data_IF_022561429795
#
_entry.id   IF_022561429795
#
_cell.length_a   1.000
_cell.length_b   1.000
_cell.length_c   1.000
_cell.angle_alpha   90.00
_cell.angle_beta   90.00
_cell.angle_gamma   90.00
#
_symmetry.space_group_name_H-M   'P 1'
#
loop_
_entity.id
_entity.type
_entity.pdbx_description
1 polymer ?
#
# COMPACT_ATOMS: atom_id res chain seq x y z
N UNK A 1 -0.35 -19.60 -6.50
CA UNK A 1 -1.35 -18.31 -5.28
C UNK A 1 -1.10 -17.22 -5.63
N UNK A 2 -1.73 -16.52 -5.65
CA UNK A 2 -1.69 -14.58 -5.15
C UNK A 2 -1.61 -14.29 -4.19
N UNK A 3 -0.48 -13.12 -3.94
CA UNK A 3 -1.07 -12.56 -2.54
C UNK A 3 -1.03 -11.31 -3.32
N UNK A 4 -2.10 -10.54 -2.07
CA UNK A 4 -2.06 -8.92 -2.89
C UNK A 4 -1.78 -8.12 -2.03
N UNK A 5 -1.12 -7.22 -2.12
CA UNK A 5 -0.68 -5.88 -0.71
C UNK A 5 -1.39 -4.33 -1.40
N UNK A 6 -1.87 -3.94 -0.83
CA UNK A 6 -2.06 -2.31 -1.20
C UNK A 6 -1.53 -1.64 -0.50
N UNK A 7 -1.34 -0.13 -1.12
CA UNK A 7 -0.59 0.75 -0.61
C UNK A 7 -1.41 2.19 -0.76
N UNK A 8 -1.87 3.09 0.19
CA UNK A 8 -3.44 3.78 0.04
C UNK A 8 -2.70 5.32 0.26
N UNK A 9 -2.56 6.07 -0.88
CA UNK A 9 -2.93 7.54 -0.23
C UNK A 9 -4.54 7.96 0.08
N UNK A 10 -4.50 8.47 1.32
CA UNK A 10 -6.10 8.16 1.79
C UNK A 10 -6.58 9.44 1.38
N UNK A 11 -7.88 9.84 1.49
CA UNK A 11 -8.48 11.11 1.18
C UNK A 11 -7.85 11.90 2.32
N UNK A 12 -7.99 12.20 3.48
CA UNK A 12 -7.32 12.92 4.45
C UNK A 12 -5.64 13.57 4.35
N UNK A 13 -5.32 12.85 3.63
CA UNK A 13 -3.83 13.26 2.81
C UNK A 13 -3.68 13.67 1.77
N UNK A 14 -5.13 13.29 0.72
CA UNK A 14 -5.05 13.90 -0.30
C UNK A 14 -5.55 15.62 -0.35
N UNK A 15 -6.54 15.33 0.70
CA UNK A 15 -7.08 16.48 1.29
C UNK A 15 -6.75 17.29 1.90
N UNK A 16 -5.78 17.46 3.13
CA UNK A 16 -4.60 18.60 3.56
C UNK A 16 -4.33 19.00 2.77
N UNK A 17 -3.45 18.16 1.24
CA UNK A 17 -1.94 18.74 0.87
C UNK A 17 -2.64 19.68 -0.51
N UNK A 18 -4.00 19.28 -1.08
CA UNK A 18 -4.29 19.78 -2.01
C UNK A 18 -4.97 20.75 -1.45
N UNK A 19 -5.35 21.05 -0.49
CA UNK A 19 -6.21 22.12 -0.19
C UNK A 19 -5.95 23.08 0.27
N UNK A 20 -4.22 22.63 0.44
CA UNK A 20 -3.33 23.45 1.06
C UNK A 20 -2.64 24.38 -0.37
N UNK A 21 -2.23 23.37 -1.06
CA UNK A 21 -1.26 24.05 -2.31
C UNK A 21 -1.91 24.24 -3.22
N UNK A 22 -2.97 23.14 -3.96
CA UNK A 22 -3.90 23.50 -4.93
C UNK A 22 -5.21 23.27 -5.11
N UNK A 23 -5.96 24.01 -4.60
CA UNK A 23 -7.67 23.70 -4.12
C UNK A 23 -8.18 22.60 -5.69
N UNK A 24 -8.01 23.12 -6.79
CA UNK A 24 -8.39 23.11 -8.05
C UNK A 24 -7.72 21.78 -8.48
N UNK A 25 -6.91 20.82 -7.74
CA UNK A 25 -6.25 19.31 -7.84
C UNK A 25 -5.23 19.54 -9.14
N UNK A 26 -4.38 18.23 -9.40
CA UNK A 26 -3.25 18.12 -10.15
C UNK A 26 -3.60 17.13 -11.25
N UNK A 27 -3.26 17.38 -12.28
CA UNK A 27 -2.97 16.68 -13.48
C UNK A 27 -2.26 15.87 -13.77
N UNK A 28 -2.70 14.38 -13.43
CA UNK A 28 -1.76 12.89 -13.68
C UNK A 28 -1.64 12.91 -15.47
N UNK A 29 -0.71 12.91 -15.87
CA UNK A 29 -0.27 12.18 -17.09
C UNK A 29 0.38 11.09 -17.46
N UNK A 30 1.50 10.39 -16.79
CA UNK A 30 2.12 9.29 -16.79
C UNK A 30 2.04 8.79 -15.16
N UNK A 31 2.50 7.00 -15.57
CA UNK A 31 2.78 6.67 -14.10
C UNK A 31 3.63 5.36 -14.37
N UNK A 32 4.89 5.10 -13.35
CA UNK A 32 5.69 4.24 -13.32
C UNK A 32 5.26 3.37 -12.29
N UNK A 33 4.82 2.11 -12.59
CA UNK A 33 4.28 0.91 -11.82
C UNK A 33 5.85 0.52 -11.45
N UNK A 34 6.00 -0.27 -9.70
CA UNK A 34 7.20 -0.73 -9.25
C UNK A 34 6.63 -1.69 -8.40
N UNK A 35 7.47 -2.66 -8.24
CA UNK A 35 7.81 -3.59 -7.57
C UNK A 35 9.10 -4.50 -7.50
N UNK A 36 9.18 -5.36 -7.05
CA UNK A 36 10.55 -6.30 -7.21
C UNK A 36 10.22 -7.97 -7.50
N UNK A 37 11.06 -8.68 -7.21
CA UNK A 37 11.16 -9.93 -8.08
C UNK A 37 9.96 -10.78 -8.27
N UNK A 38 9.27 -10.60 -7.15
CA UNK A 38 8.03 -11.61 -6.97
C UNK A 38 7.17 -10.62 -7.27
N UNK A 39 6.45 -9.29 -7.87
CA UNK A 39 5.83 -8.50 -8.41
C UNK A 39 5.23 -9.24 -9.54
N UNK A 40 3.77 -9.99 -9.87
CA UNK A 40 3.21 -10.27 -10.82
C UNK A 40 2.26 -9.47 -11.63
N UNK A 41 1.71 -8.66 -11.00
CA UNK A 41 0.79 -7.61 -11.66
C UNK A 41 0.63 -6.11 -10.38
N UNK A 42 0.48 -5.63 -11.22
CA UNK A 42 0.27 -3.95 -10.45
C UNK A 42 -1.03 -3.04 -11.03
N UNK A 43 -1.86 -1.89 -10.47
CA UNK A 43 -2.64 -2.04 -10.73
C UNK A 43 -2.81 -0.10 -9.61
N UNK A 44 -2.57 0.99 -10.42
CA UNK A 44 -2.94 2.38 -9.58
C UNK A 44 -4.44 2.18 -9.58
N UNK A 45 -5.32 2.46 -9.20
CA UNK A 45 -7.02 2.66 -8.65
C UNK A 45 -6.52 4.12 -7.84
N UNK A 46 -8.18 5.02 -8.62
CA UNK A 46 -8.29 5.94 -8.28
C UNK A 46 -9.65 5.91 -7.90
N UNK A 47 -10.07 6.32 -6.71
CA UNK A 47 -11.73 6.40 -6.04
C UNK A 47 -11.57 7.73 -6.25
N UNK A 48 -13.10 8.27 -6.01
CA UNK A 48 -13.89 9.13 -6.01
C UNK A 48 -15.22 9.25 -5.29
N UNK A 49 -15.31 9.83 -3.95
CA UNK A 49 -16.44 9.33 -3.28
C UNK A 49 -17.06 8.17 -3.13
N UNK A 50 -16.39 6.89 -2.89
CA UNK A 50 -16.50 5.96 -2.77
C UNK A 50 -16.82 5.03 -4.47
N UNK A 51 -16.26 6.14 -5.51
CA UNK A 51 -16.85 4.87 -7.39
C UNK A 51 -15.24 5.70 -7.42
N UNK A 52 -14.95 3.49 -7.96
CA UNK A 52 -14.03 3.37 -8.76
C UNK A 52 -13.81 3.80 -10.06
N UNK A 53 -13.02 4.94 -10.35
CA UNK A 53 -13.17 5.56 -11.66
C UNK A 53 -11.87 4.70 -12.52
N UNK A 54 -11.42 4.85 -13.92
CA UNK A 54 -10.86 3.99 -14.42
C UNK A 54 -9.79 4.23 -13.86
N UNK A 55 -8.71 3.01 -14.04
CA UNK A 55 -7.22 2.81 -13.52
C UNK A 55 -6.36 3.81 -13.96
N UNK A 56 -5.34 4.15 -13.14
CA UNK A 56 -4.13 5.69 -13.74
C UNK A 56 -3.72 4.73 -14.43
N UNK A 57 -3.64 3.31 -14.35
CA UNK A 57 -2.31 2.56 -14.61
C UNK A 57 -2.18 1.40 -14.26
N UNK A 58 -2.21 -0.08 -15.19
CA UNK A 58 -2.17 -0.92 -15.14
C UNK A 58 -1.26 -2.08 -15.79
N UNK A 59 -0.76 -3.55 -15.22
CA UNK A 59 -0.02 -4.40 -16.15
C UNK A 59 -0.60 -5.51 -15.27
N UNK A 60 -1.18 -6.15 -16.01
CA UNK A 60 -1.75 -7.81 -15.27
C UNK A 60 -0.63 -8.98 -15.32
N UNK A 61 0.28 -8.21 -16.12
CA UNK A 61 1.40 -9.32 -16.72
C UNK A 61 3.05 -8.37 -16.35
N UNK A 62 3.09 -8.40 -15.30
CA UNK A 62 4.37 -7.81 -14.62
C UNK A 62 5.77 -8.32 -14.91
N UNK A 63 6.65 -7.84 -15.59
CA UNK A 63 8.05 -8.09 -15.40
C UNK A 63 9.17 -7.03 -14.93
N UNK A 64 9.77 -7.16 -13.58
CA UNK A 64 10.94 -6.76 -12.86
C UNK A 64 12.01 -5.92 -14.41
N UNK A 65 11.99 -6.78 -15.14
CA UNK A 65 13.42 -6.08 -15.92
C UNK A 65 12.78 -5.17 -17.48
N UNK A 66 11.05 -4.82 -16.83
CA UNK A 66 10.29 -4.48 -17.65
C UNK A 66 9.91 -3.26 -16.94
N UNK A 67 10.19 -1.74 -16.95
CA UNK A 67 9.35 -0.88 -15.93
C UNK A 67 9.54 0.60 -16.91
N UNK A 68 8.53 0.70 -17.04
CA UNK A 68 8.20 2.32 -18.48
C UNK A 68 7.08 2.82 -17.28
N UNK A 69 7.13 4.15 -17.86
CA UNK A 69 5.87 5.05 -18.43
C UNK A 69 5.09 4.70 -19.04
N UNK A 70 3.79 4.60 -18.50
CA UNK A 70 2.50 4.15 -18.94
C UNK A 70 1.93 6.11 -18.93
N UNK A 71 1.69 6.10 -20.19
CA UNK A 71 1.51 7.44 -20.65
C UNK A 71 -0.01 7.70 -20.64
N UNK A 72 -0.69 8.15 -19.89
CA UNK A 72 -2.95 8.63 -19.88
C UNK A 72 -2.97 8.73 -21.29
N UNK A 73 -3.88 8.40 -21.91
CA UNK A 73 -4.85 8.75 -23.30
C UNK A 73 -4.99 10.13 -22.68
N UNK A 74 -6.07 10.13 -21.69
CA UNK A 74 -6.89 11.42 -21.16
C UNK A 74 -5.90 11.66 -19.83
N UNK A 75 -5.66 12.91 -19.72
CA UNK A 75 -5.00 13.68 -18.35
C UNK A 75 -5.88 13.35 -17.14
N UNK A 76 -5.62 12.67 -15.76
CA UNK A 76 -6.55 12.59 -15.19
C UNK A 76 -6.40 13.78 -13.83
N UNK A 77 -7.34 14.40 -13.62
CA UNK A 77 -7.60 15.26 -12.40
C UNK A 77 -7.77 14.66 -11.41
N UNK A 78 -6.95 14.78 -10.34
CA UNK A 78 -7.14 14.26 -8.71
C UNK A 78 -7.67 15.69 -8.11
N UNK A 79 -8.27 15.77 -6.92
CA UNK A 79 -9.17 16.45 -6.18
C UNK A 79 -8.39 16.15 -5.13
N UNK A 80 -8.95 17.62 -4.01
CA UNK A 80 -9.46 17.03 -2.60
C UNK A 80 -10.43 15.79 -2.49
N UNK A 81 -9.80 15.53 -0.88
CA UNK A 81 -11.08 14.22 -1.03
C UNK A 81 -10.89 12.99 -1.60
N UNK A 82 -10.24 13.02 -2.80
CA UNK A 82 -10.08 11.35 -3.74
C UNK A 82 -9.00 10.58 -2.83
N UNK A 83 -9.13 9.11 -3.44
CA UNK A 83 -8.03 8.30 -2.67
C UNK A 83 -7.28 7.86 -3.95
N UNK A 84 -6.10 6.92 -3.73
CA UNK A 84 -5.43 6.36 -4.69
C UNK A 84 -5.13 5.30 -3.76
N UNK A 85 -4.71 4.10 -4.46
CA UNK A 85 -4.52 2.84 -4.50
C UNK A 85 -3.68 2.39 -5.04
N UNK A 86 -2.33 1.59 -4.47
CA UNK A 86 -1.29 0.93 -5.25
C UNK A 86 -1.54 -0.49 -4.98
N UNK A 87 -2.43 -1.71 -6.23
CA UNK A 87 -2.61 -2.72 -5.69
C UNK A 87 -1.61 -3.43 -6.57
N UNK A 88 -0.63 -4.19 -5.64
CA UNK A 88 0.10 -5.28 -6.10
C UNK A 88 -0.04 -6.80 -6.11
N UNK A 89 0.16 -7.29 -6.94
CA UNK A 89 -0.07 -8.66 -6.45
C UNK A 89 1.28 -9.61 -7.15
N UNK A 90 1.78 -10.87 -6.24
CA UNK A 90 3.10 -11.13 -5.51
C UNK A 90 2.74 -12.60 -6.03
N UNK A 91 4.11 -13.66 -6.26
CA UNK A 91 4.20 -15.14 -6.49
C UNK A 91 5.45 -14.95 -5.70
N UNK A 92 5.51 -15.64 -3.87
CA UNK A 92 6.62 -16.06 -3.72
C UNK A 92 6.60 -17.54 -3.58
N UNK A 93 6.06 -18.67 -4.62
CA UNK A 93 6.49 -19.77 -5.15
C UNK A 93 7.75 -20.50 -4.92
N UNK A 94 8.66 -19.78 -5.56
CA UNK A 94 10.54 -19.92 -5.62
C UNK A 94 11.23 -19.28 -4.36
N UNK A 95 10.13 -18.86 -3.12
CA UNK A 95 10.72 -18.49 -1.94
C UNK A 95 10.12 -19.13 -0.77
N UNK A 96 11.38 -19.45 0.24
CA UNK A 96 11.16 -20.28 1.41
C UNK A 96 10.77 -19.41 2.60
N UNK A 97 10.56 -18.38 3.02
CA UNK A 97 10.61 -17.83 3.98
C UNK A 97 9.87 -16.55 3.85
N UNK A 98 9.31 -16.05 4.45
CA UNK A 98 8.18 -14.74 4.38
C UNK A 98 9.34 -13.65 3.71
N UNK A 99 8.65 -12.66 2.73
CA UNK A 99 9.30 -11.94 1.75
C UNK A 99 8.63 -10.40 2.54
N UNK A 100 9.60 -9.78 2.73
CA UNK A 100 8.95 -8.31 3.40
C UNK A 100 8.92 -7.54 2.51
N UNK A 101 9.05 -5.81 3.05
CA UNK A 101 9.08 -4.79 2.49
C UNK A 101 10.33 -4.32 2.35
N UNK A 102 11.08 -3.64 1.31
CA UNK A 102 12.65 -3.23 1.62
C UNK A 102 13.14 -3.11 0.58
N UNK A 103 14.48 -2.27 0.61
CA UNK A 103 15.30 -1.75 -0.15
C UNK A 103 16.21 -2.88 -1.64
N UNK A 104 16.21 -4.39 -0.94
CA UNK A 104 17.00 -4.98 -1.46
C UNK A 104 15.63 -5.86 -2.69
N UNK A 105 16.74 -6.51 -3.57
CA UNK A 105 15.76 -7.33 -4.54
C UNK A 105 15.01 -8.64 -4.02
N UNK A 106 15.67 -9.04 -3.06
CA UNK A 106 14.94 -9.98 -2.53
C UNK A 106 13.76 -9.62 -1.04
N UNK A 107 13.99 -8.35 -1.03
CA UNK A 107 12.67 -8.04 -0.31
C UNK A 107 11.85 -7.50 -1.09
N UNK A 108 10.52 -6.71 -1.33
CA UNK A 108 9.60 -6.21 -1.79
C UNK A 108 9.26 -4.81 -1.91
N UNK A 109 8.85 -3.94 -3.07
CA UNK A 109 8.38 -2.69 -2.64
C UNK A 109 6.46 -2.76 -3.54
N UNK A 110 5.95 -1.84 -3.24
CA UNK A 110 4.42 -1.91 -3.89
C UNK A 110 4.50 -0.19 -4.13
N UNK A 111 4.95 0.11 -5.56
CA UNK A 111 4.87 1.80 -5.43
C UNK A 111 4.44 1.74 -6.94
N UNK A 112 3.66 3.05 -7.04
CA UNK A 112 3.27 3.78 -8.36
C UNK A 112 3.76 5.31 -8.00
N UNK A 113 4.74 5.37 -9.16
CA UNK A 113 5.33 7.29 -9.50
C UNK A 113 4.80 7.74 -10.18
N UNK A 114 3.27 8.83 -9.77
CA UNK A 114 2.71 9.43 -10.46
C UNK A 114 3.32 10.66 -10.74
N UNK A 115 3.39 10.69 -12.73
CA UNK A 115 3.79 12.24 -13.04
C UNK A 115 2.98 13.16 -13.25
N UNK A 116 2.89 13.70 -12.64
CA UNK A 116 2.02 14.84 -12.36
C UNK A 116 2.23 17.02 -12.89
N UNK A 117 1.06 17.41 -13.14
CA UNK A 117 1.38 19.19 -12.49
C UNK A 117 0.05 19.62 -12.22
N UNK A 118 0.02 20.62 -12.07
CA UNK A 118 1.19 21.32 -11.33
C UNK A 118 1.98 20.97 -9.95
N UNK A 119 3.10 21.48 -9.36
CA UNK A 119 4.17 20.69 -8.84
C UNK A 119 3.46 21.43 -7.49
N UNK A 120 3.08 20.09 -6.22
CA UNK A 120 2.42 20.24 -5.08
C UNK A 120 3.64 19.97 -3.80
N UNK A 121 3.99 20.32 -2.65
CA UNK A 121 4.90 19.82 -1.53
C UNK A 121 4.08 18.18 -1.01
N UNK A 122 3.85 17.70 -1.90
CA UNK A 122 3.30 16.14 -1.58
C UNK A 122 4.41 15.11 -2.54
N UNK A 123 5.38 14.47 -1.85
CA UNK A 123 6.21 13.44 -2.14
C UNK A 123 5.96 12.34 -2.57
N UNK A 124 5.37 12.06 -1.08
CA UNK A 124 4.97 10.56 -0.59
C UNK A 124 4.14 10.48 0.41
N UNK A 125 3.34 9.31 -0.18
CA UNK A 125 1.87 8.98 0.11
C UNK A 125 1.58 7.89 0.28
N UNK A 126 2.17 7.12 1.45
CA UNK A 126 2.84 5.58 2.22
C UNK A 126 1.76 5.61 3.06
N UNK A 127 1.35 4.16 3.00
CA UNK A 127 0.40 3.25 3.94
C UNK A 127 0.64 1.86 4.86
N UNK A 128 1.12 1.69 5.69
CA UNK A 128 0.96 0.35 6.83
C UNK A 128 0.06 0.25 7.34
N UNK A 129 -0.03 -1.19 6.91
CA UNK A 129 -1.87 -2.12 8.14
C UNK A 129 -1.08 -2.30 9.09
N UNK A 130 -2.17 -1.67 10.02
CA UNK A 130 -1.80 -2.11 11.71
C UNK A 130 -1.25 -3.24 12.31
N UNK A 131 0.25 -3.15 12.50
CA UNK A 131 1.19 -4.16 13.12
C UNK A 131 0.53 -5.02 13.83
N UNK A 132 -0.55 -4.51 15.04
CA UNK A 132 -1.07 -4.85 16.33
C UNK A 132 -1.78 -6.33 15.88
N UNK A 133 -2.52 -5.42 15.14
CA UNK A 133 -3.93 -6.43 13.99
C UNK A 133 -3.26 -7.48 13.64
N UNK A 134 -2.04 -7.28 12.62
CA UNK A 134 -1.14 -8.73 12.22
C UNK A 134 -0.80 -9.82 13.26
N UNK A 135 -0.48 -8.35 14.10
CA UNK A 135 0.21 -9.89 15.41
C UNK A 135 -1.14 -10.12 16.30
N UNK A 136 -2.00 -9.74 16.52
CA UNK A 136 -3.37 -10.24 16.93
C UNK A 136 -3.84 -11.71 15.92
N UNK A 137 -3.61 -12.01 14.79
CA UNK A 137 -3.87 -12.89 14.12
C UNK A 137 -2.71 -13.92 14.13
N UNK A 138 -1.57 -13.57 14.36
CA UNK A 138 -0.96 -15.31 14.68
C UNK A 138 -1.24 -15.43 16.52
N UNK A 139 -1.76 -14.74 16.96
CA UNK A 139 -2.29 -15.18 18.28
C UNK A 139 -1.12 -14.31 19.54
N UNK A 140 -0.77 -13.33 19.07
CA UNK A 140 -0.22 -12.54 19.98
C UNK A 140 -0.97 -11.52 20.88
N UNK A 141 -0.71 -11.01 22.19
CA UNK A 141 -2.38 -10.64 23.26
C UNK A 141 -1.24 -9.52 23.90
N UNK A 142 -0.32 -9.23 24.00
CA UNK A 142 0.35 -7.95 24.46
C UNK A 142 1.57 -7.58 23.36
N UNK A 143 1.93 -6.59 24.10
CA UNK A 143 3.09 -6.03 23.67
C UNK A 143 3.85 -5.77 24.36
N UNK A 144 4.94 -5.06 25.08
CA UNK A 144 5.63 -4.23 26.05
C UNK A 144 5.10 -2.95 25.65
N UNK A 145 4.73 -2.20 26.82
CA UNK A 145 4.35 -0.39 27.05
C UNK A 145 5.56 0.27 28.49
N UNK A 146 5.58 1.62 27.57
CA UNK A 146 5.51 1.98 26.69
C UNK A 146 6.23 1.55 25.54
N UNK A 147 5.83 1.95 24.60
CA UNK A 147 6.48 1.44 23.18
C UNK A 147 7.57 2.02 23.14
N UNK A 148 8.72 1.83 23.54
CA UNK A 148 10.18 2.39 23.03
C UNK A 148 11.06 2.25 22.16
N UNK A 149 11.01 1.14 21.80
CA UNK A 149 11.40 0.79 19.99
C UNK A 149 11.07 0.47 19.40
N UNK A 150 11.32 1.02 17.99
CA UNK A 150 10.69 0.48 16.98
C UNK A 150 11.23 -0.40 16.02
N UNK A 151 11.01 -1.73 15.76
CA UNK A 151 9.63 -2.30 16.29
C UNK A 151 8.98 -2.92 17.25
N UNK A 152 8.03 -2.99 17.70
CA UNK A 152 7.28 -3.48 19.01
C UNK A 152 8.48 -4.52 19.40
N UNK A 153 7.89 -4.87 20.80
CA UNK A 153 8.80 -6.24 21.49
C UNK A 153 7.40 -6.49 22.22
N UNK A 154 7.26 -7.92 21.60
CA UNK A 154 6.06 -8.96 22.22
C UNK A 154 6.53 -8.99 23.70
N UNK A 155 5.21 -8.97 24.00
CA UNK A 155 5.08 -9.58 26.11
C UNK A 155 4.31 -11.40 26.12
N UNK A 156 3.58 -11.14 25.02
CA UNK A 156 2.37 -12.65 25.17
C UNK A 156 2.15 -13.22 24.21
N UNK A 157 1.83 -14.20 24.00
CA UNK A 157 2.21 -15.00 24.32
C UNK A 157 3.76 -15.70 24.43
N UNK A 158 4.05 -16.94 25.47
CA UNK A 158 5.08 -17.51 25.41
C UNK A 158 6.17 -17.82 24.02
N UNK A 159 5.72 -18.10 23.43
CA UNK A 159 6.21 -18.59 21.82
C UNK A 159 6.57 -17.77 21.23
N UNK A 160 5.92 -16.28 21.43
CA UNK A 160 6.50 -15.07 20.88
C UNK A 160 7.19 -14.07 21.76
N UNK A 161 7.94 -14.23 23.02
CA UNK A 161 7.97 -13.25 23.88
C UNK A 161 8.98 -12.88 23.40
N UNK A 162 9.34 -11.79 23.37
CA UNK A 162 10.40 -10.76 23.27
C UNK A 162 10.82 -11.04 22.13
N UNK A 163 10.30 -11.25 20.97
CA UNK A 163 10.13 -11.43 19.97
C UNK A 163 10.13 -9.93 18.93
N UNK A 164 10.94 -9.63 17.91
CA UNK A 164 9.68 -7.87 17.32
C UNK A 164 8.85 -9.01 16.62
N UNK A 165 8.27 -7.87 16.05
CA UNK A 165 7.11 -7.94 15.01
C UNK A 165 7.45 -8.85 13.54
N UNK A 166 8.92 -8.65 12.96
CA UNK A 166 9.44 -9.64 11.98
C UNK A 166 9.68 -10.65 12.63
N UNK A 167 10.38 -10.99 13.05
CA UNK A 167 10.64 -12.35 13.91
C UNK A 167 9.70 -13.24 14.34
N UNK A 168 8.46 -12.47 14.56
CA UNK A 168 7.21 -13.23 15.63
C UNK A 168 6.66 -13.82 14.03
N UNK A 169 6.31 -13.26 13.26
CA UNK A 169 6.21 -13.69 11.84
C UNK A 169 6.84 -14.74 10.89
N UNK A 170 7.83 -14.71 10.97
CA UNK A 170 8.55 -15.70 10.34
C UNK A 170 9.10 -16.52 11.38
N UNK A 171 8.71 -16.70 12.56
CA UNK A 171 8.53 -18.10 13.50
C UNK A 171 7.29 -18.77 13.49
N UNK A 172 6.34 -18.02 12.75
CA UNK A 172 4.86 -18.39 12.38
C UNK A 172 4.36 -19.47 11.21
N UNK A 173 4.25 -20.64 11.85
CA UNK A 173 4.12 -21.93 11.04
C UNK A 173 3.14 -21.81 9.73
N UNK A 174 4.15 -20.80 8.81
CA UNK A 174 2.58 -20.16 7.64
C UNK A 174 1.78 -21.50 6.87
N UNK A 175 0.60 -22.25 6.57
CA UNK A 175 0.20 -22.96 5.62
C UNK A 175 -0.37 -22.29 4.65
N UNK A 176 -0.80 -22.57 3.03
CA UNK A 176 -1.09 -22.08 2.38
C UNK A 176 -3.01 -21.31 2.85
N UNK A 177 -3.72 -21.75 3.75
CA UNK A 177 -4.86 -22.12 3.89
C UNK A 177 -4.58 -20.34 5.05
N UNK A 178 -3.80 -20.24 5.84
CA UNK A 178 -3.49 -19.31 6.74
C UNK A 178 -2.97 -18.17 5.80
N UNK A 179 -1.85 -18.11 4.95
CA UNK A 179 -1.54 -17.09 4.10
C UNK A 179 -2.73 -16.26 3.41
N UNK A 180 -3.70 -17.60 2.69
CA UNK A 180 -4.85 -16.44 2.46
C UNK A 180 -5.71 -15.96 3.20
N UNK A 181 -5.77 -16.38 4.60
CA UNK A 181 -6.87 -15.78 5.22
C UNK A 181 -6.13 -15.18 5.88
N UNK A 182 -4.81 -14.57 5.93
CA UNK A 182 -4.12 -13.31 6.28
C UNK A 182 -4.13 -12.03 5.59
N UNK A 183 -3.85 -13.01 4.07
CA UNK A 183 -4.29 -11.75 3.32
C UNK A 183 -5.37 -11.01 3.13
N UNK A 184 -6.51 -11.91 2.99
CA UNK A 184 -8.12 -11.07 3.18
C UNK A 184 -8.29 -10.59 4.75
N UNK A 185 -7.48 -10.51 5.52
CA UNK A 185 -7.46 -10.07 7.18
C UNK A 185 -6.55 -8.80 6.65
N UNK A 186 -5.39 -9.15 6.30
CA UNK A 186 -4.71 -7.45 5.99
C UNK A 186 -5.46 -6.29 5.30
N UNK A 187 -6.14 -6.69 4.18
CA UNK A 187 -6.60 -6.18 3.06
C UNK A 187 -7.87 -5.30 3.93
N UNK A 188 -8.46 -5.58 5.14
CA UNK A 188 -9.83 -4.95 5.98
C UNK A 188 -9.26 -4.38 7.31
N UNK A 189 -7.89 -4.11 7.16
CA UNK A 189 -7.04 -3.37 8.40
C UNK A 189 -7.40 -2.32 8.36
N UNK A 190 -7.18 -1.31 9.64
CA UNK A 190 -6.99 -0.22 9.53
C UNK A 190 -5.46 0.06 9.18
N UNK A 191 -5.30 1.45 8.71
CA UNK A 191 -4.09 2.04 7.58
C UNK A 191 -3.03 2.97 8.48
N UNK A 192 -1.77 2.87 8.78
CA UNK A 192 -1.50 3.73 9.35
C UNK A 192 -0.89 4.99 8.09
N UNK A 193 -1.08 5.95 7.78
CA UNK A 193 -0.73 7.34 6.47
C UNK A 193 0.17 7.26 6.93
N UNK A 194 1.04 7.28 5.99
CA UNK A 194 2.72 8.46 5.96
C UNK A 194 2.29 9.58 4.91
N UNK A 195 2.12 10.64 5.25
CA UNK A 195 2.03 12.01 4.30
C UNK A 195 3.41 12.41 4.59
N UNK A 196 4.38 12.68 3.15
CA UNK A 196 5.27 13.46 3.45
C UNK A 196 5.33 14.17 2.22
N UNK A 197 6.63 15.57 2.73
CA UNK A 197 6.75 16.53 1.91
C UNK A 197 8.01 16.28 1.33
N UNK A 198 8.42 17.66 0.62
CA UNK A 198 9.66 17.05 -0.31
C UNK A 198 11.24 17.06 0.33
N UNK A 199 11.23 17.51 2.00
CA UNK A 199 12.28 17.64 2.79
C UNK A 199 12.41 16.86 3.75
N UNK A 200 11.23 15.67 3.92
CA UNK A 200 11.32 14.75 5.08
C UNK A 200 10.06 15.38 6.15
N UNK A 201 9.82 17.08 6.03
CA UNK A 201 8.96 17.43 6.36
C UNK A 201 7.32 16.74 6.62
N UNK A 202 6.74 16.56 7.63
CA UNK A 202 4.81 15.38 7.79
C UNK A 202 4.20 16.59 7.35
N UNK A 203 3.25 16.58 6.91
CA UNK A 203 1.66 17.12 6.85
C UNK A 203 1.68 16.42 8.30
N UNK A 204 0.39 17.30 8.73
CA UNK A 204 -0.52 16.87 10.08
C UNK A 204 -1.05 15.36 10.41
N UNK A 205 -2.10 15.05 9.19
CA UNK A 205 -2.44 13.78 9.33
C UNK A 205 -0.96 12.87 9.36
N UNK A 206 0.29 12.92 9.56
CA UNK A 206 1.30 11.33 9.70
C UNK A 206 1.24 11.14 10.82
N UNK A 207 0.78 9.46 10.44
CA UNK A 207 0.50 8.71 11.68
C UNK A 207 -0.67 8.40 11.76
N UNK A 208 -1.58 9.22 11.52
CA UNK A 208 -3.24 8.96 11.24
C UNK A 208 -3.55 7.38 11.13
N UNK A 209 -4.88 6.76 11.68
CA UNK A 209 -5.37 5.75 11.38
C UNK A 209 -6.31 5.84 10.29
N UNK A 210 -6.35 5.08 9.43
CA UNK A 210 -6.88 5.70 8.31
C UNK A 210 -7.64 4.01 7.86
N UNK A 211 -8.84 3.93 7.52
CA UNK A 211 -10.01 2.62 6.79
C UNK A 211 -9.03 3.13 5.08
N UNK A 212 -9.38 1.58 4.99
CA UNK A 212 -9.60 1.48 3.42
C UNK A 212 -10.46 1.52 2.60
N UNK A 213 -10.38 2.27 1.62
CA UNK A 213 -11.82 3.16 1.25
C UNK A 213 -12.99 1.95 0.77
N UNK A 214 -13.97 2.28 1.18
CA UNK A 214 -14.96 1.49 0.44
C UNK A 214 -15.58 1.56 -0.64
N UNK A 215 -15.36 0.17 -1.68
CA UNK A 215 -15.88 0.14 -2.98
C UNK A 215 -17.21 -0.24 -3.31
N UNK A 216 -18.05 1.23 -3.13
CA UNK A 216 -19.18 1.08 -3.45
C UNK A 216 -19.60 0.57 -5.07
N UNK A 217 -18.70 1.35 -6.39
CA UNK A 217 -18.44 0.68 -7.09
C UNK A 217 -17.43 0.64 -8.05
N UNK A 218 -17.07 -0.72 -8.10
CA UNK A 218 -15.95 -1.40 -8.79
C UNK A 218 -15.95 -0.84 -10.00
N UNK A 219 -14.04 -0.29 -10.84
CA UNK A 219 -14.34 -0.51 -12.34
C UNK A 219 -14.67 -1.81 -12.76
N UNK A 220 -15.11 -1.77 -13.55
CA UNK A 220 -14.77 -3.04 -14.67
C UNK A 220 -14.22 -2.61 -15.84
N UNK A 221 -12.89 -3.45 -16.05
CA UNK A 221 -11.95 -3.61 -17.48
C UNK A 221 -12.82 -3.15 -18.74
N UNK A 222 -13.06 -2.48 -19.75
CA UNK A 222 -13.85 -2.77 -20.94
C UNK A 222 -13.44 -3.88 -21.18
N UNK A 223 -14.17 -5.02 -21.95
CA UNK A 223 -13.00 -6.45 -22.52
C UNK A 223 -12.27 -5.81 -23.87
N UNK A 224 -11.15 -6.16 -24.02
CA UNK A 224 -10.33 -5.98 -24.93
C UNK A 224 -11.00 -6.56 -25.74
N UNK A 225 -11.73 -5.64 -27.01
CA UNK A 225 -12.44 -6.22 -28.36
C UNK A 225 -11.20 -5.77 -29.28
N UNK A 226 -10.46 -7.41 -29.43
CA UNK A 226 -9.27 -7.61 -30.24
C UNK A 226 -10.03 -7.88 -31.88
#
# INVERSE_FOLDING_TARGET
>A
PEFVSEGHCTLECLEEALDAEKPTGIHVFAVLLHAHLAGRALRMRHFRKGSELQLLAYDDEFDFNFQEFQYLKEERTILPGDNLVTECRYSTLNRTDMTWGGFSTRNEMCLSYLVYYPKINLTRCESIPDLMEQLQFIGVKQIYRPVRTWPFIIKSPKQYKNLSFVDAMNKFKWSKEQGHSYNDYVLKLPLNVRCTKTENAEWTIHGMMALPPEIERPYTTEPIIC
#
